data_IF_679022597938
#
_entry.id   IF_679022597938
#
_cell.length_a   1.000
_cell.length_b   1.000
_cell.length_c   1.000
_cell.angle_alpha   90.00
_cell.angle_beta   90.00
_cell.angle_gamma   90.00
#
_symmetry.space_group_name_H-M   'P 1'
#
loop_
_entity.id
_entity.type
_entity.pdbx_description
1 polymer ?
#
# COMPACT_ATOMS: atom_id res chain seq x y z
N UNK A 1 -9.33 4.60 17.09
CA UNK A 1 -8.98 2.78 16.74
C UNK A 1 -7.49 2.53 17.41
N UNK A 2 -7.31 1.72 17.81
CA UNK A 2 -5.59 1.22 17.95
C UNK A 2 -4.44 1.59 16.83
N UNK A 3 -3.29 2.08 17.09
CA UNK A 3 -2.07 2.54 16.16
C UNK A 3 -2.50 1.27 15.54
N UNK A 4 -2.06 -0.21 15.79
CA UNK A 4 -1.86 -1.07 14.80
C UNK A 4 -2.93 -1.54 13.64
N UNK A 5 -4.25 -1.63 14.58
CA UNK A 5 -5.32 -1.44 13.47
C UNK A 5 -5.45 -0.43 12.73
N UNK A 6 -5.32 0.45 12.92
CA UNK A 6 -4.80 1.80 12.10
C UNK A 6 -3.97 1.50 10.50
N UNK A 7 -2.83 0.95 11.26
CA UNK A 7 -1.76 0.44 10.64
C UNK A 7 -1.89 -0.72 9.74
N UNK A 8 -2.57 -1.60 10.23
CA UNK A 8 -3.32 -2.50 9.27
C UNK A 8 -4.25 -2.26 8.19
N UNK A 9 -5.55 -1.66 8.57
CA UNK A 9 -6.62 -1.32 7.56
C UNK A 9 -6.25 -0.42 6.66
N UNK A 10 -4.62 0.09 6.70
CA UNK A 10 -4.11 0.99 6.06
C UNK A 10 -3.87 0.37 4.39
N UNK A 11 -3.99 -1.05 4.44
CA UNK A 11 -3.24 -1.89 3.24
C UNK A 11 -5.00 -2.60 2.30
N UNK A 12 -5.76 -2.52 3.46
CA UNK A 12 -6.79 -3.53 2.95
C UNK A 12 -7.52 -3.42 1.75
N UNK A 13 -7.77 -1.86 1.48
CA UNK A 13 -8.74 -1.38 -0.03
C UNK A 13 -7.92 0.48 0.28
N UNK A 14 -8.38 1.11 -1.04
CA UNK A 14 -8.68 2.25 -0.68
C UNK A 14 -9.58 3.15 -0.24
N UNK A 15 -10.57 2.41 0.85
CA UNK A 15 -11.65 2.72 1.08
C UNK A 15 -11.13 2.30 2.96
N UNK A 16 -10.38 1.48 2.96
CA UNK A 16 -10.28 0.97 4.48
C UNK A 16 -8.64 2.16 4.42
N UNK A 17 -7.87 2.48 3.25
CA UNK A 17 -6.67 3.80 3.50
C UNK A 17 -7.11 4.98 3.52
N UNK A 18 -8.27 4.94 3.29
CA UNK A 18 -9.45 6.65 3.46
C UNK A 18 -9.63 6.92 4.75
N UNK A 19 -10.13 5.74 5.25
CA UNK A 19 -10.55 5.17 6.68
C UNK A 19 -9.55 5.92 7.74
N UNK A 20 -8.45 4.85 8.01
CA UNK A 20 -7.45 4.93 8.34
C UNK A 20 -6.65 6.32 8.41
N UNK A 21 -6.81 7.23 7.02
CA UNK A 21 -5.98 8.36 7.38
C UNK A 21 -6.78 9.39 8.14
N UNK A 22 -8.08 9.27 7.62
CA UNK A 22 -9.19 9.99 8.33
C UNK A 22 -8.93 9.95 9.98
N UNK A 23 -9.54 8.82 10.59
CA UNK A 23 -8.87 8.35 11.93
C UNK A 23 -7.65 8.96 12.72
N UNK A 24 -6.46 8.63 12.04
CA UNK A 24 -5.16 9.17 12.15
C UNK A 24 -5.32 10.88 12.23
N UNK A 25 -5.95 11.55 11.13
CA UNK A 25 -6.30 12.89 11.27
C UNK A 25 -6.86 12.84 12.59
N UNK A 26 -8.01 12.54 12.58
CA UNK A 26 -8.34 12.89 14.26
C UNK A 26 -8.18 12.65 15.25
N UNK A 27 -6.68 11.62 15.30
CA UNK A 27 -5.91 11.35 16.62
C UNK A 27 -4.74 12.35 17.21
N UNK A 28 -5.25 12.75 18.82
CA UNK A 28 -4.31 13.52 19.12
C UNK A 28 -2.69 13.58 18.88
N UNK A 29 -2.62 12.10 19.01
CA UNK A 29 -1.32 11.52 18.86
C UNK A 29 -1.05 11.28 17.37
N UNK A 30 -0.31 11.54 16.74
CA UNK A 30 0.21 11.59 15.55
C UNK A 30 1.17 10.29 15.43
N UNK A 31 0.38 9.34 16.01
CA UNK A 31 1.89 7.74 16.03
C UNK A 31 2.14 7.82 14.41
N UNK A 32 3.76 7.70 14.63
CA UNK A 32 4.75 7.22 13.65
C UNK A 32 4.61 5.67 12.50
N UNK A 33 4.45 4.72 13.22
CA UNK A 33 3.96 3.90 12.76
C UNK A 33 2.65 3.76 12.00
N UNK A 34 1.65 4.25 12.11
CA UNK A 34 0.74 4.70 11.28
C UNK A 34 0.81 6.08 10.00
N UNK A 35 1.45 6.36 10.64
CA UNK A 35 2.10 7.76 9.34
C UNK A 35 3.13 6.84 8.69
N UNK A 36 3.84 5.63 8.67
CA UNK A 36 4.81 4.97 8.18
C UNK A 36 3.95 4.44 7.13
N UNK A 37 2.76 3.40 7.55
CA UNK A 37 2.15 2.54 7.26
C UNK A 37 1.31 3.23 6.12
N UNK A 38 0.93 4.31 6.36
CA UNK A 38 -0.49 4.94 5.77
C UNK A 38 0.84 5.82 4.14
N UNK A 39 1.75 5.50 4.29
CA UNK A 39 2.82 6.09 3.12
C UNK A 39 2.89 5.02 2.75
N UNK A 40 3.36 3.81 3.18
CA UNK A 40 3.86 2.53 2.50
C UNK A 40 2.49 1.51 1.88
N UNK A 41 1.39 1.78 1.92
CA UNK A 41 0.14 1.35 1.57
C UNK A 41 -0.21 2.30 0.50
N UNK A 42 0.02 3.72 0.49
CA UNK A 42 -0.40 4.64 -0.40
C UNK A 42 0.47 4.25 -1.78
N UNK A 43 1.83 4.03 -1.27
CA UNK A 43 2.81 4.03 -2.62
C UNK A 43 2.68 2.40 -3.21
N UNK A 44 1.93 1.24 -2.62
CA UNK A 44 1.59 0.23 -3.07
C UNK A 44 0.16 0.30 -3.85
N UNK A 45 -0.77 1.21 -3.31
CA UNK A 45 -2.35 1.40 -4.21
C UNK A 45 -1.77 2.36 -5.44
N UNK A 46 -0.71 3.54 -5.36
CA UNK A 46 -0.53 3.95 -6.22
C UNK A 46 0.28 2.84 -8.30
N UNK A 47 1.56 2.28 -7.02
CA UNK A 47 2.37 1.15 -7.99
C UNK A 47 1.31 0.38 -8.48
N UNK A 48 -0.13 -0.18 -7.82
CA UNK A 48 -0.97 -1.16 -8.47
C UNK A 48 -1.51 -0.70 -9.44
N UNK A 49 -1.90 0.46 -9.03
CA UNK A 49 -2.82 1.24 -10.39
C UNK A 49 -2.21 1.48 -11.31
N UNK A 50 -0.72 1.87 -11.38
CA UNK A 50 0.24 2.12 -12.53
C UNK A 50 0.70 0.83 -13.48
N UNK A 51 0.65 -0.18 -12.70
CA UNK A 51 0.91 -1.48 -13.05
C UNK A 51 -0.66 -1.99 -13.92
N UNK A 52 -1.62 -1.76 -13.38
CA UNK A 52 -3.02 -1.91 -13.96
C UNK A 52 -3.20 -1.59 -15.47
N UNK A 53 -2.66 0.04 -15.47
CA UNK A 53 -2.92 0.69 -16.39
C UNK A 53 -1.50 0.19 -17.50
N UNK A 54 -0.55 -0.34 -17.52
CA UNK A 54 0.47 -0.55 -17.95
C UNK A 54 0.36 -1.92 -18.76
N UNK A 55 0.08 -2.92 -17.90
CA UNK A 55 -0.88 -4.30 -18.28
C UNK A 55 -1.63 -4.18 -19.17
N UNK A 56 -2.83 -3.15 -18.65
CA UNK A 56 -4.08 -2.75 -19.90
C UNK A 56 -3.73 -2.43 -21.21
N UNK A 57 -2.55 -1.06 -21.09
CA UNK A 57 -1.87 -1.27 -22.43
C UNK A 57 -1.59 -1.94 -23.11
N UNK A 58 -0.45 -2.83 -22.89
CA UNK A 58 0.48 -3.61 -23.33
C UNK A 58 -0.48 -5.38 -24.11
N UNK A 59 -1.38 -5.27 -23.22
CA UNK A 59 -2.61 -6.90 -23.62
C UNK A 59 -3.30 -5.71 -24.93
N UNK A 60 -4.13 -4.81 -24.84
CA UNK A 60 -4.44 -4.28 -26.48
C UNK A 60 -3.61 -4.52 -27.59
N UNK A 61 -1.94 -4.13 -27.48
CA UNK A 61 -1.15 -4.13 -28.94
C UNK A 61 -0.86 -6.05 -29.03
N UNK A 62 -0.74 -6.94 -27.69
CA UNK A 62 -0.61 -7.85 -27.59
C UNK A 62 -1.01 -9.04 -26.48
N UNK A 63 -2.57 -9.26 -27.47
CA UNK A 63 -3.63 -10.21 -26.81
C UNK A 63 -2.60 -11.35 -26.34
N UNK A 64 -1.65 -12.27 -26.80
CA UNK A 64 -1.59 -13.49 -26.40
C UNK A 64 -0.93 -13.50 -24.95
N UNK A 65 -0.29 -12.41 -24.77
CA UNK A 65 0.57 -12.40 -23.23
C UNK A 65 -0.18 -12.66 -22.32
N UNK A 66 -1.51 -12.51 -21.99
CA UNK A 66 -2.83 -12.17 -20.90
C UNK A 66 -2.07 -13.43 -20.08
N UNK A 67 -2.00 -14.83 -20.69
CA UNK A 67 -1.71 -15.54 -19.35
C UNK A 67 -0.89 -14.98 -18.41
N UNK A 68 0.48 -14.48 -18.68
CA UNK A 68 1.76 -14.21 -18.22
C UNK A 68 1.08 -12.83 -17.23
N UNK A 69 0.84 -11.81 -17.68
CA UNK A 69 -0.27 -10.75 -16.77
C UNK A 69 -1.20 -11.03 -15.60
N UNK A 70 -1.43 -12.59 -15.85
CA UNK A 70 -2.35 -12.66 -14.61
C UNK A 70 -1.37 -13.21 -13.10
N UNK A 71 -0.30 -13.82 -13.82
CA UNK A 71 0.40 -13.54 -12.28
C UNK A 71 1.80 -12.36 -12.17
N UNK A 72 2.04 -11.41 -12.89
CA UNK A 72 2.22 -10.17 -12.59
C UNK A 72 0.79 -9.67 -11.80
N UNK A 73 -0.26 -10.08 -11.85
CA UNK A 73 -1.05 -9.12 -11.48
C UNK A 73 -1.07 -9.44 -9.36
N UNK A 74 -0.37 -10.41 -9.47
CA UNK A 74 -0.59 -11.25 -7.78
C UNK A 74 0.75 -10.72 -6.97
N UNK A 75 1.65 -9.50 -7.65
CA UNK A 75 2.82 -9.05 -7.02
C UNK A 75 1.90 -8.35 -6.12
N UNK A 76 1.47 -7.74 -6.55
CA UNK A 76 0.68 -6.47 -5.55
C UNK A 76 0.04 -7.04 -4.02
N UNK A 77 -0.69 -8.06 -4.42
CA UNK A 77 -1.24 -9.12 -3.34
C UNK A 77 -0.36 -9.49 -2.82
N UNK A 78 0.61 -10.03 -2.94
CA UNK A 78 1.70 -10.56 -1.70
C UNK A 78 1.98 -9.67 -1.24
N UNK A 79 2.63 -8.36 -2.04
CA UNK A 79 3.26 -6.79 -1.35
C UNK A 79 2.13 -6.57 -0.32
N UNK A 80 1.42 -6.25 -0.21
CA UNK A 80 0.13 -5.86 0.42
C UNK A 80 0.24 -6.92 1.51
N UNK A 81 -0.06 -8.30 1.76
CA UNK A 81 0.30 -9.54 2.59
C UNK A 81 1.57 -9.28 3.60
N UNK A 82 2.79 -8.93 2.77
CA UNK A 82 3.75 -8.59 3.47
C UNK A 82 3.87 -6.97 4.32
N UNK A 83 3.33 -6.05 3.80
CA UNK A 83 2.69 -5.02 4.41
C UNK A 83 2.24 -4.70 5.25
N UNK A 84 1.01 -5.81 5.67
CA UNK A 84 0.38 -6.44 6.84
C UNK A 84 1.07 -7.28 7.66
N UNK A 85 1.77 -7.85 7.58
CA UNK A 85 2.94 -8.51 8.64
C UNK A 85 3.41 -7.76 8.91
N UNK A 86 4.09 -6.51 8.67
CA UNK A 86 4.85 -5.78 9.13
C UNK A 86 4.24 -4.63 9.94
N UNK A 87 3.28 -4.32 9.63
CA UNK A 87 2.21 -3.53 10.57
C UNK A 87 1.42 -4.32 11.81
N UNK A 88 1.44 -5.49 11.62
CA UNK A 88 1.05 -6.54 12.29
C UNK A 88 1.73 -6.54 13.61
N UNK A 89 3.37 -6.40 12.99
CA UNK A 89 4.27 -7.04 13.95
C UNK A 89 4.88 -5.33 14.80
N UNK A 90 3.98 -4.48 14.52
CA UNK A 90 4.53 -3.24 14.84
C UNK A 90 5.77 -2.37 13.93
N UNK A 91 6.05 -3.03 13.11
CA UNK A 91 7.94 -3.08 11.97
C UNK A 91 7.15 -1.50 11.26
N UNK A 92 8.38 -0.47 10.87
CA UNK A 92 8.37 0.62 9.98
C UNK A 92 9.20 -0.20 9.07
N UNK A 93 9.21 -1.49 8.26
CA UNK A 93 9.70 -2.32 7.53
C UNK A 93 9.02 -1.43 5.89
N UNK A 94 9.89 -1.56 4.84
CA UNK A 94 9.85 -1.13 4.05
C UNK A 94 9.08 -2.47 3.48
N UNK A 95 7.71 -1.73 2.73
CA UNK A 95 7.10 -3.21 1.46
C UNK A 95 8.19 -3.44 0.35
N UNK A 96 8.79 -4.93 0.34
CA UNK A 96 9.83 -5.19 -0.83
C UNK A 96 9.40 -4.85 -1.95
N UNK A 97 10.52 -4.55 -2.42
CA UNK A 97 10.51 -4.14 -4.28
C UNK A 97 10.11 -2.36 -4.55
N UNK A 98 9.31 -1.72 -3.59
CA UNK A 98 8.69 -0.84 -4.27
C UNK A 98 8.68 0.69 -2.88
N UNK A 99 8.88 -0.35 -1.64
CA UNK A 99 8.46 0.84 -0.26
C UNK A 99 9.72 1.65 0.01
N UNK A 100 10.46 1.29 -0.42
CA UNK A 100 12.03 1.98 -0.37
C UNK A 100 11.68 3.57 -0.72
N UNK A 101 11.31 3.28 -2.35
CA UNK A 101 10.91 5.34 -3.03
C UNK A 101 9.81 5.57 -2.25
N UNK A 102 8.64 5.19 -1.55
CA UNK A 102 7.89 5.60 -1.22
C UNK A 102 8.11 6.62 0.03
N UNK A 103 9.32 5.68 1.15
CA UNK A 103 9.81 6.20 2.40
C UNK A 103 10.35 7.48 2.66
N UNK A 104 9.65 8.30 3.72
CA UNK A 104 10.11 9.56 4.09
C UNK A 104 9.06 10.60 2.98
N UNK A 105 8.43 9.71 1.86
CA UNK A 105 7.75 10.71 0.76
C UNK A 105 6.37 11.37 1.02
N UNK A 106 5.72 10.68 2.29
CA UNK A 106 4.85 11.49 2.72
C UNK A 106 4.78 11.96 4.30
N UNK A 107 4.29 12.69 4.66
CA UNK A 107 3.85 12.94 6.06
C UNK A 107 2.65 13.50 6.23
N UNK A 108 1.78 12.90 7.20
CA UNK A 108 0.62 13.12 7.15
C UNK A 108 0.08 12.98 8.53
N UNK A 109 1.43 13.44 9.34
CA UNK A 109 1.42 13.87 10.62
C UNK A 109 1.31 15.39 10.81
N UNK A 110 2.15 16.05 9.47
CA UNK A 110 1.58 17.60 9.44
C UNK A 110 0.26 18.44 9.77
#
# INVERSE_FOLDING_TARGET
MKQKTMAIVAYITLIGWIISYLEFKKSAEKSKLVNYHLGQSLGLIITSILLSILSSVILAIIPSLGAIFYLILLIPFVLLLLGIIAASNELEKPVPLIGKIFEGKFNFAS
#
